data_IF_112674593562
#
_entry.id   IF_112674593562
#
_cell.length_a   1.000
_cell.length_b   1.000
_cell.length_c   1.000
_cell.angle_alpha   90.00
_cell.angle_beta   90.00
_cell.angle_gamma   90.00
#
_symmetry.space_group_name_H-M   'P 1'
#
loop_
_entity.id
_entity.type
_entity.pdbx_description
1 polymer ?
#
# COMPACT_ATOMS: atom_id res chain seq x y z
N UNK A 1 4.37 -29.10 15.69
CA UNK A 1 3.83 -30.49 14.67
C UNK A 1 5.29 -31.19 14.31
N UNK A 2 5.83 -32.69 14.92
CA UNK A 2 6.92 -33.45 14.66
C UNK A 2 6.40 -34.32 13.53
N UNK A 3 7.55 -34.77 12.74
CA UNK A 3 7.35 -35.57 11.30
C UNK A 3 7.66 -36.82 11.81
N UNK A 4 8.62 -37.34 13.08
CA UNK A 4 8.71 -38.57 13.18
C UNK A 4 7.89 -39.00 14.70
N UNK A 5 7.41 -40.31 14.95
CA UNK A 5 6.64 -40.50 16.30
C UNK A 5 8.11 -40.89 17.07
N UNK A 6 8.04 -39.99 18.06
CA UNK A 6 8.75 -40.10 19.13
C UNK A 6 8.77 -41.07 19.96
N UNK A 7 9.85 -41.90 20.77
CA UNK A 7 10.04 -42.62 21.85
C UNK A 7 10.78 -41.72 22.82
N UNK A 8 10.83 -40.59 23.13
CA UNK A 8 11.44 -39.99 24.27
C UNK A 8 10.87 -38.56 24.51
N UNK A 9 10.53 -38.51 25.85
CA UNK A 9 9.52 -37.19 25.99
C UNK A 9 10.88 -36.70 27.26
N UNK A 10 11.06 -35.34 27.26
CA UNK A 10 11.75 -34.94 28.21
C UNK A 10 10.84 -33.86 28.63
N UNK A 11 10.91 -33.46 30.10
CA UNK A 11 9.71 -33.05 31.05
C UNK A 11 11.05 -32.50 31.78
N UNK A 12 11.24 -30.95 31.76
CA UNK A 12 11.86 -30.08 32.98
C UNK A 12 10.69 -29.63 34.32
N UNK A 13 11.11 -29.72 35.39
CA UNK A 13 10.53 -29.53 36.39
C UNK A 13 10.92 -28.22 36.96
N UNK A 14 10.41 -26.71 37.76
CA UNK A 14 10.46 -26.43 38.17
C UNK A 14 11.51 -26.38 39.41
N UNK A 15 11.24 -27.82 40.46
CA UNK A 15 11.95 -27.97 41.11
C UNK A 15 12.05 -29.52 41.17
N UNK A 16 13.61 -29.72 41.60
CA UNK A 16 13.85 -31.33 41.85
C UNK A 16 12.93 -32.32 42.22
N UNK A 17 13.29 -33.59 41.66
CA UNK A 17 11.49 -34.29 41.80
C UNK A 17 12.30 -35.01 43.26
N UNK A 18 11.69 -35.71 44.16
CA UNK A 18 11.97 -36.85 45.15
C UNK A 18 12.16 -38.37 44.48
N UNK A 19 13.11 -39.22 43.74
CA UNK A 19 13.58 -40.36 42.87
C UNK A 19 12.49 -41.45 43.38
N UNK A 20 11.86 -41.41 44.80
CA UNK A 20 11.19 -42.54 45.38
C UNK A 20 9.84 -42.53 44.71
N UNK A 21 9.56 -41.04 44.49
CA UNK A 21 8.31 -41.27 43.97
C UNK A 21 7.74 -41.19 42.51
N UNK A 22 8.85 -40.70 41.48
CA UNK A 22 8.58 -41.45 39.86
C UNK A 22 8.43 -42.56 39.97
N UNK A 23 7.85 -42.70 38.50
CA UNK A 23 7.22 -44.07 37.94
C UNK A 23 7.30 -44.21 36.90
N UNK A 24 7.55 -44.95 35.74
CA UNK A 24 7.02 -44.90 33.78
C UNK A 24 6.03 -44.30 33.69
N UNK A 25 4.81 -45.12 34.85
CA UNK A 25 3.47 -44.84 34.20
C UNK A 25 2.75 -43.06 34.53
N UNK A 26 3.60 -42.04 35.29
CA UNK A 26 3.24 -41.30 35.36
C UNK A 26 3.38 -40.35 34.36
N UNK A 27 3.84 -40.55 33.37
CA UNK A 27 3.92 -40.09 31.55
C UNK A 27 3.06 -40.91 30.75
N UNK A 28 1.85 -40.02 30.57
CA UNK A 28 1.30 -40.85 29.08
C UNK A 28 0.87 -40.09 28.41
N UNK A 29 0.81 -41.31 26.71
CA UNK A 29 1.16 -40.41 26.01
C UNK A 29 -0.49 -41.00 24.80
N UNK A 30 -1.82 -40.95 24.40
CA UNK A 30 -2.47 -41.22 24.20
C UNK A 30 -3.11 -41.89 25.28
N UNK A 31 -2.91 -41.85 26.29
CA UNK A 31 -2.90 -42.77 27.80
C UNK A 31 -2.63 -44.26 27.75
N UNK A 32 -1.27 -44.44 26.44
CA UNK A 32 -0.13 -45.58 27.02
C UNK A 32 0.99 -44.84 27.76
N UNK A 33 1.50 -45.89 28.89
CA UNK A 33 2.55 -45.39 29.81
C UNK A 33 3.67 -45.14 29.43
N UNK A 34 4.43 -44.10 29.91
CA UNK A 34 6.21 -45.11 29.01
C UNK A 34 6.84 -46.11 29.99
N UNK A 35 7.65 -46.79 29.09
CA UNK A 35 8.61 -47.57 29.86
C UNK A 35 9.49 -47.76 31.17
N UNK A 36 10.06 -46.37 30.47
CA UNK A 36 11.11 -45.83 31.57
C UNK A 36 10.84 -44.54 32.07
N UNK A 37 11.69 -44.42 32.88
CA UNK A 37 11.71 -43.03 33.61
C UNK A 37 13.11 -42.69 34.00
N UNK A 38 14.24 -41.57 33.46
CA UNK A 38 15.56 -41.65 34.16
C UNK A 38 15.25 -40.41 34.58
N UNK A 39 15.96 -39.66 35.55
CA UNK A 39 16.33 -38.60 36.34
C UNK A 39 17.75 -37.83 35.82
N UNK A 40 18.07 -36.91 35.61
CA UNK A 40 19.15 -35.87 35.33
C UNK A 40 19.02 -34.76 35.96
N UNK A 41 20.00 -33.60 36.18
CA UNK A 41 20.28 -32.34 35.85
C UNK A 41 20.08 -32.21 37.42
N UNK A 42 20.10 -32.78 38.54
CA UNK A 42 20.04 -32.82 39.87
C UNK A 42 18.60 -33.14 40.16
N UNK A 43 17.86 -34.00 39.57
CA UNK A 43 16.66 -34.70 39.52
C UNK A 43 15.84 -33.50 39.24
N UNK A 44 16.01 -32.49 38.35
CA UNK A 44 15.12 -31.20 38.15
C UNK A 44 14.39 -31.88 36.28
N UNK A 45 14.85 -32.82 35.89
CA UNK A 45 14.58 -33.57 34.37
C UNK A 45 14.11 -34.97 34.19
N UNK A 46 12.88 -35.18 33.78
CA UNK A 46 12.86 -36.60 33.70
C UNK A 46 12.48 -36.95 32.23
N UNK A 47 13.32 -37.94 31.93
CA UNK A 47 13.20 -38.50 30.31
C UNK A 47 12.36 -39.72 30.66
N UNK A 48 11.08 -39.11 30.08
CA UNK A 48 10.16 -40.96 29.34
C UNK A 48 10.65 -41.55 28.45
N UNK A 49 11.03 -42.37 28.66
CA UNK A 49 11.29 -43.56 27.09
C UNK A 49 9.86 -44.81 27.02
N UNK A 50 9.74 -44.91 25.87
CA UNK A 50 8.87 -45.57 25.06
C UNK A 50 9.53 -46.68 24.42
N UNK A 51 9.71 -48.00 24.72
CA UNK A 51 10.18 -48.80 24.04
C UNK A 51 9.65 -49.10 22.35
N UNK A 52 8.48 -48.59 22.22
CA UNK A 52 7.72 -48.47 20.81
C UNK A 52 6.53 -47.54 21.17
N UNK A 53 6.99 -46.57 20.02
CA UNK A 53 6.13 -45.20 19.88
C UNK A 53 4.77 -45.30 20.04
N UNK A 54 4.30 -44.50 21.28
CA UNK A 54 3.27 -44.16 21.94
C UNK A 54 2.17 -43.61 20.12
N UNK A 55 2.54 -42.88 19.51
CA UNK A 55 1.86 -42.36 18.49
C UNK A 55 1.87 -43.17 17.04
N UNK A 56 1.02 -43.55 16.97
CA UNK A 56 0.02 -45.00 16.27
C UNK A 56 -0.41 -43.96 14.58
N UNK A 57 -0.92 -43.28 14.91
CA UNK A 57 -1.89 -42.41 13.87
C UNK A 57 -1.09 -40.70 13.79
N UNK A 58 -1.49 -40.18 12.46
CA UNK A 58 -1.26 -39.04 12.60
C UNK A 58 -2.34 -37.74 12.98
N UNK A 59 -2.09 -37.15 13.08
CA UNK A 59 -3.19 -35.75 14.30
C UNK A 59 -2.78 -35.53 15.11
N UNK A 60 -3.53 -34.60 16.19
CA UNK A 60 -3.74 -34.51 17.81
C UNK A 60 -3.12 -35.61 18.42
N UNK A 61 -2.31 -35.56 19.11
CA UNK A 61 -1.27 -36.49 20.54
C UNK A 61 -1.92 -35.79 21.42
N UNK A 62 -1.86 -36.82 22.43
CA UNK A 62 -2.08 -35.81 24.19
C UNK A 62 -1.11 -36.61 25.27
N UNK A 63 -0.51 -35.77 25.41
CA UNK A 63 0.55 -36.21 26.39
C UNK A 63 -0.30 -35.71 27.95
N UNK A 64 0.09 -36.19 28.85
CA UNK A 64 -0.39 -36.55 30.12
C UNK A 64 0.17 -36.65 31.33
N UNK A 65 0.30 -36.17 32.58
CA UNK A 65 0.42 -36.31 33.43
C UNK A 65 -0.38 -36.09 34.62
N UNK A 66 -0.73 -37.01 35.55
CA UNK A 66 -2.23 -36.84 36.32
C UNK A 66 -1.61 -36.20 37.96
N UNK A 67 -2.56 -35.18 38.50
CA UNK A 67 -2.11 -34.08 39.44
C UNK A 67 -1.53 -35.47 40.65
N UNK A 68 -0.41 -35.08 41.36
CA UNK A 68 -0.47 -36.44 42.57
C UNK A 68 0.81 -37.02 42.29
N UNK A 69 1.43 -37.77 40.51
CA UNK A 69 1.82 -38.58 40.13
C UNK A 69 3.39 -38.78 40.32
N UNK A 70 3.78 -37.64 41.33
CA UNK A 70 5.23 -37.65 41.82
C UNK A 70 5.19 -36.14 42.58
N UNK A 71 6.47 -36.33 44.03
CA UNK A 71 6.25 -35.40 44.61
C UNK A 71 7.57 -34.69 44.57
N UNK A 72 8.00 -33.08 45.04
CA UNK A 72 8.48 -32.52 45.00
C UNK A 72 9.70 -33.00 46.33
N UNK A 73 10.96 -32.70 45.98
CA UNK A 73 11.84 -33.27 46.82
C UNK A 73 12.20 -32.16 48.13
N UNK A 74 11.89 -31.11 48.02
CA UNK A 74 12.35 -29.91 49.13
C UNK A 74 11.17 -30.06 50.20
N UNK A 75 10.09 -30.26 49.91
CA UNK A 75 8.75 -30.38 50.91
C UNK A 75 7.65 -31.08 50.31
N UNK A 76 8.23 -32.08 49.62
CA UNK A 76 6.83 -33.14 49.51
C UNK A 76 5.65 -32.79 48.88
N UNK A 77 5.66 -31.71 48.31
CA UNK A 77 4.64 -31.47 47.52
C UNK A 77 3.77 -31.70 46.24
N UNK A 78 2.84 -32.64 46.28
CA UNK A 78 2.93 -33.65 44.65
C UNK A 78 2.67 -32.33 43.28
N UNK A 79 3.01 -33.22 42.22
CA UNK A 79 2.99 -32.18 41.36
C UNK A 79 1.93 -31.97 40.57
N UNK A 80 1.09 -30.71 40.02
CA UNK A 80 0.38 -30.30 39.31
C UNK A 80 -0.13 -30.74 38.13
N UNK A 81 -1.48 -31.17 37.82
CA UNK A 81 -1.98 -31.89 36.73
C UNK A 81 -1.14 -31.06 35.44
N UNK A 82 -0.54 -32.20 34.70
CA UNK A 82 0.03 -31.11 33.12
C UNK A 82 -0.76 -32.30 31.86
N UNK A 83 -1.18 -31.27 31.13
CA UNK A 83 -2.36 -32.08 29.80
C UNK A 83 -1.84 -30.82 28.85
N UNK A 84 -1.33 -31.28 27.62
CA UNK A 84 -0.62 -30.69 26.27
C UNK A 84 -0.87 -31.74 25.72
N UNK A 85 -1.67 -31.01 24.26
CA UNK A 85 -1.13 -31.96 22.83
C UNK A 85 -0.08 -31.43 22.24
N UNK A 86 0.71 -32.00 21.18
CA UNK A 86 1.20 -31.97 19.80
C UNK A 86 0.89 -32.56 18.74
N UNK A 87 1.41 -32.26 17.07
CA UNK A 87 0.54 -32.41 16.41
C UNK A 87 1.92 -33.57 15.69
N UNK A 88 1.70 -34.86 15.22
CA UNK A 88 2.08 -35.87 14.70
C UNK A 88 1.86 -36.07 13.41
N UNK A 89 2.67 -35.72 12.10
CA UNK A 89 2.19 -35.38 10.96
C UNK A 89 3.48 -35.78 9.73
N UNK A 90 3.64 -36.80 9.20
CA UNK A 90 4.41 -37.78 8.29
C UNK A 90 4.64 -36.96 7.20
N UNK A 91 3.50 -36.01 6.42
CA UNK A 91 4.21 -34.97 5.48
C UNK A 91 3.64 -33.86 5.84
N UNK A 92 4.79 -32.83 5.75
CA UNK A 92 3.68 -31.52 5.90
C UNK A 92 2.60 -31.09 4.27
N UNK A 93 1.47 -30.77 4.88
CA UNK A 93 0.52 -30.21 3.58
C UNK A 93 1.11 -28.89 3.34
N UNK A 94 1.75 -29.40 2.12
CA UNK A 94 1.60 -27.86 1.32
C UNK A 94 1.89 -28.01 0.03
N UNK A 95 1.52 -26.85 -0.77
CA UNK A 95 1.03 -26.46 -2.54
C UNK A 95 2.32 -27.01 -3.26
N UNK A 96 2.26 -27.30 -3.91
CA UNK A 96 3.05 -28.03 -4.65
C UNK A 96 3.18 -27.57 -5.85
N UNK A 97 2.19 -26.84 -6.78
CA UNK A 97 2.09 -26.21 -7.59
C UNK A 97 0.31 -25.32 -7.77
N UNK A 98 0.62 -24.04 -8.73
CA UNK A 98 -1.18 -24.06 -8.94
C UNK A 98 -1.01 -23.84 -10.35
N UNK A 99 -2.69 -23.15 -10.87
CA UNK A 99 -2.75 -23.15 -12.16
C UNK A 99 -3.58 -21.88 -12.35
N UNK A 100 -3.24 -20.72 -12.81
CA UNK A 100 -2.27 -20.69 -13.15
C UNK A 100 -0.77 -21.19 -12.42
N UNK A 101 0.62 -21.22 -13.03
CA UNK A 101 1.39 -21.43 -12.69
C UNK A 101 2.03 -20.51 -11.84
N UNK A 102 2.67 -20.28 -10.65
CA UNK A 102 3.52 -18.96 -10.15
C UNK A 102 4.39 -18.36 -10.58
N UNK A 103 3.96 -16.95 -11.17
CA UNK A 103 4.76 -15.93 -12.72
C UNK A 103 3.85 -16.52 -13.70
N UNK A 104 2.97 -16.66 -13.39
CA UNK A 104 2.15 -17.40 -14.63
C UNK A 104 0.46 -15.91 -14.66
N UNK A 105 -0.20 -16.07 -16.08
CA UNK A 105 -1.09 -14.67 -15.99
C UNK A 105 -2.35 -15.39 -16.08
N UNK A 106 -3.10 -14.55 -15.63
CA UNK A 106 -4.79 -14.89 -15.36
C UNK A 106 -5.60 -14.64 -17.09
N UNK A 107 -6.24 -15.44 -17.07
CA UNK A 107 -6.90 -15.38 -18.61
C UNK A 107 -8.21 -15.48 -18.46
N UNK A 108 -9.42 -15.20 -19.29
CA UNK A 108 -9.07 -13.88 -20.16
C UNK A 108 -8.59 -12.55 -19.46
N UNK A 109 -8.39 -11.43 -20.13
CA UNK A 109 -8.05 -9.88 -19.73
C UNK A 109 -9.65 -9.64 -18.88
N UNK A 110 -9.88 -9.44 -17.78
CA UNK A 110 -10.91 -8.69 -16.50
C UNK A 110 -11.05 -7.46 -17.04
N UNK A 111 -11.78 -6.87 -16.19
CA UNK A 111 -12.67 -7.96 -15.09
C UNK A 111 -13.18 -8.85 -15.79
N UNK A 112 -13.21 -10.23 -14.63
CA UNK A 112 -13.84 -11.39 -15.06
C UNK A 112 -13.83 -12.24 -13.84
N UNK A 113 -14.37 -13.46 -13.88
CA UNK A 113 -13.87 -15.08 -12.63
C UNK A 113 -13.32 -15.70 -13.03
N UNK A 114 -12.27 -16.26 -12.50
CA UNK A 114 -11.17 -17.17 -12.69
C UNK A 114 -10.69 -18.30 -12.08
N UNK A 115 -10.76 -19.21 -12.43
CA UNK A 115 -10.57 -20.48 -11.52
C UNK A 115 -9.11 -20.32 -11.39
N UNK A 116 -8.80 -20.50 -9.97
CA UNK A 116 -7.62 -21.29 -9.92
C UNK A 116 -7.44 -22.17 -8.82
N UNK A 117 -6.62 -23.28 -9.47
CA UNK A 117 -6.17 -24.06 -8.56
C UNK A 117 -5.08 -24.51 -7.60
N UNK A 118 -5.26 -24.82 -6.44
CA UNK A 118 -3.98 -25.24 -5.91
C UNK A 118 -3.47 -26.79 -5.54
N UNK A 119 -2.53 -27.45 -5.89
CA UNK A 119 -2.16 -28.67 -6.64
C UNK A 119 -1.80 -28.76 -4.59
N UNK A 120 -1.61 -30.03 -3.73
CA UNK A 120 -1.06 -30.05 -2.82
C UNK A 120 -0.32 -31.50 -2.69
N UNK A 121 0.34 -31.70 -1.74
CA UNK A 121 1.16 -32.90 -2.33
C UNK A 121 0.65 -34.08 -1.26
N UNK A 122 -0.54 -33.69 -0.40
CA UNK A 122 -1.36 -35.15 0.20
C UNK A 122 -2.87 -34.36 0.52
N UNK A 123 -4.03 -35.10 0.38
CA UNK A 123 -5.19 -34.81 0.60
C UNK A 123 -5.56 -33.89 1.62
N UNK A 124 -5.82 -32.64 1.48
CA UNK A 124 -6.79 -31.47 2.03
C UNK A 124 -8.16 -32.15 2.96
N UNK A 125 -8.52 -31.82 3.84
CA UNK A 125 -9.97 -31.69 4.55
C UNK A 125 -10.60 -30.84 3.69
N UNK A 126 -12.01 -31.51 3.54
CA UNK A 126 -12.26 -30.33 2.53
C UNK A 126 -13.42 -29.52 3.52
N UNK A 127 -13.52 -29.45 4.74
CA UNK A 127 -14.55 -28.82 5.47
C UNK A 127 -13.04 -27.85 6.09
N UNK A 128 -12.03 -27.77 5.79
CA UNK A 128 -11.18 -26.89 6.88
C UNK A 128 -11.49 -26.22 5.35
N UNK A 129 -11.07 -26.46 4.01
CA UNK A 129 -11.06 -24.96 3.04
C UNK A 129 -12.29 -23.98 2.87
N UNK A 130 -11.45 -22.90 3.12
CA UNK A 130 -12.90 -21.57 3.03
C UNK A 130 -12.23 -20.71 1.79
N UNK A 131 -13.37 -19.46 2.03
CA UNK A 131 -13.00 -18.84 0.77
C UNK A 131 -12.22 -17.79 1.43
N UNK A 132 -12.22 -17.70 2.55
CA UNK A 132 -11.23 -16.34 3.30
C UNK A 132 -9.78 -16.87 3.42
N UNK A 133 -9.02 -18.22 3.17
CA UNK A 133 -8.16 -18.80 3.22
C UNK A 133 -7.29 -17.78 2.71
N UNK A 134 -7.41 -17.27 1.44
CA UNK A 134 -6.61 -16.73 0.51
C UNK A 134 -6.74 -15.38 0.98
N UNK A 135 -5.38 -14.67 1.05
CA UNK A 135 -5.19 -13.08 1.52
C UNK A 135 -4.46 -12.66 -0.34
N UNK A 136 -4.53 -11.32 -0.43
CA UNK A 136 -4.57 -11.04 -1.85
C UNK A 136 -3.73 -9.23 -1.80
N UNK A 137 -2.82 -9.41 -2.37
CA UNK A 137 -2.02 -7.75 -2.63
C UNK A 137 -2.03 -7.44 -4.22
N UNK A 138 -1.52 -6.42 -4.72
CA UNK A 138 -1.49 -5.57 -5.63
C UNK A 138 -2.28 -5.43 -6.79
N UNK A 139 -3.43 -6.31 -6.63
CA UNK A 139 -4.30 -5.99 -7.39
C UNK A 139 -6.17 -5.70 -6.93
N UNK A 140 -6.62 -4.02 -7.02
CA UNK A 140 -7.28 -4.26 -5.83
C UNK A 140 -8.68 -4.85 -6.51
N UNK A 141 -9.63 -5.07 -5.64
CA UNK A 141 -10.66 -5.61 -5.84
C UNK A 141 -11.06 -7.05 -6.39
N UNK A 142 -9.61 -7.46 -5.70
CA UNK A 142 -9.72 -8.84 -6.05
C UNK A 142 -10.47 -9.67 -4.91
N UNK A 143 -10.92 -10.81 -4.72
CA UNK A 143 -11.54 -11.79 -3.82
C UNK A 143 -12.07 -12.62 -4.59
N UNK A 144 -12.30 -14.07 -3.32
CA UNK A 144 -12.81 -14.96 -3.54
C UNK A 144 -14.53 -15.19 -3.38
N UNK A 145 -14.68 -16.34 -4.77
CA UNK A 145 -15.98 -15.88 -4.13
C UNK A 145 -17.30 -17.45 -4.36
N UNK A 146 -15.83 -18.49 -4.66
CA UNK A 146 -16.49 -19.89 -4.35
C UNK A 146 -15.12 -20.95 -4.04
N UNK A 147 -15.20 -21.71 -3.47
CA UNK A 147 -14.15 -22.84 -3.64
C UNK A 147 -14.90 -24.16 -3.48
N UNK A 148 -14.28 -24.92 -4.48
CA UNK A 148 -14.20 -26.24 -4.50
C UNK A 148 -13.33 -27.27 -3.74
N UNK A 149 -13.20 -28.59 -3.28
CA UNK A 149 -12.11 -29.31 -3.26
C UNK A 149 -11.90 -30.40 -3.97
N UNK A 150 -11.45 -30.35 -5.18
CA UNK A 150 -11.90 -31.56 -6.11
C UNK A 150 -10.24 -32.88 -6.54
N UNK A 151 -10.46 -33.61 -7.19
CA UNK A 151 -9.19 -34.27 -7.86
C UNK A 151 -9.00 -35.24 -6.54
N UNK A 152 -9.63 -36.23 -5.56
CA UNK A 152 -9.28 -36.87 -4.55
C UNK A 152 -8.81 -36.01 -3.30
N UNK A 153 -9.39 -34.67 -2.96
CA UNK A 153 -8.92 -34.02 -2.33
C UNK A 153 -7.60 -33.51 -2.91
N UNK A 154 -7.13 -33.47 -3.17
CA UNK A 154 -5.80 -33.09 -4.07
C UNK A 154 -5.15 -31.70 -4.54
N UNK A 155 -7.15 -30.66 -5.01
CA UNK A 155 -6.43 -29.51 -5.54
C UNK A 155 -7.78 -28.93 -4.67
N UNK A 156 -7.43 -27.89 -4.29
CA UNK A 156 -8.36 -27.14 -4.03
C UNK A 156 -8.67 -25.88 -5.42
N UNK A 157 -10.13 -25.68 -5.69
CA UNK A 157 -10.14 -24.91 -7.16
C UNK A 157 -10.98 -23.85 -6.22
N UNK A 158 -10.12 -22.48 -6.05
CA UNK A 158 -10.94 -21.23 -6.00
C UNK A 158 -11.56 -20.87 -6.75
N UNK A 159 -12.81 -20.20 -6.88
CA UNK A 159 -13.02 -18.76 -8.00
C UNK A 159 -12.57 -17.83 -7.39
N UNK A 160 -11.81 -17.07 -8.50
CA UNK A 160 -11.17 -15.48 -8.04
C UNK A 160 -11.98 -14.65 -9.17
N UNK A 161 -12.94 -14.03 -8.20
CA UNK A 161 -13.04 -12.47 -8.94
C UNK A 161 -12.33 -11.47 -8.76
N UNK A 162 -11.82 -11.30 -10.06
CA UNK A 162 -11.02 -9.40 -10.68
C UNK A 162 -11.63 -8.75 -10.85
N UNK A 163 -12.21 -7.49 -9.84
CA UNK A 163 -12.71 -6.05 -10.52
C UNK A 163 -12.05 -5.47 -11.24
N UNK A 164 -10.75 -5.34 -11.26
CA UNK A 164 -9.69 -4.64 -11.93
C UNK A 164 -9.87 -4.45 -13.16
N UNK A 165 -10.05 -2.99 -13.67
CA UNK A 165 -9.57 -2.94 -15.16
C UNK A 165 -8.40 -2.97 -15.16
N UNK A 166 -7.60 -2.86 -14.31
CA UNK A 166 -5.87 -2.38 -14.55
C UNK A 166 -5.24 -3.32 -14.40
N UNK A 167 -4.09 -3.78 -15.15
CA UNK A 167 -3.01 -4.99 -15.30
C UNK A 167 -1.75 -4.64 -14.12
N UNK A 168 -1.54 -5.86 -13.77
CA UNK A 168 -1.07 -5.56 -12.20
C UNK A 168 -0.31 -6.99 -12.09
N UNK A 169 0.87 -6.43 -11.01
CA UNK A 169 1.04 -8.19 -10.15
C UNK A 169 -0.07 -8.15 -9.22
N UNK A 170 -0.63 -9.73 -8.88
CA UNK A 170 -1.29 -10.09 -8.07
C UNK A 170 -0.53 -10.95 -7.42
N UNK A 171 -0.32 -10.57 -5.79
CA UNK A 171 0.01 -11.74 -5.12
C UNK A 171 -0.90 -12.51 -4.36
N UNK A 172 -0.95 -13.75 -4.38
CA UNK A 172 -2.08 -14.69 -3.53
C UNK A 172 -0.93 -15.30 -2.51
N UNK A 173 -1.53 -15.05 -1.36
CA UNK A 173 -1.20 -15.91 -0.09
C UNK A 173 -2.01 -16.85 0.26
N UNK A 174 -1.46 -18.18 0.93
CA UNK A 174 -2.18 -19.05 2.06
C UNK A 174 -1.16 -18.79 3.05
N UNK A 175 -1.72 -18.23 4.29
CA UNK A 175 -1.00 -18.46 5.54
C UNK A 175 -0.72 -19.97 5.98
N UNK A 176 0.43 -19.33 6.68
CA UNK A 176 0.88 -21.61 7.48
C UNK A 176 -0.57 -21.66 8.58
N UNK A 177 -1.58 -22.71 8.23
CA UNK A 177 -1.97 -23.40 8.75
C UNK A 177 -3.32 -22.75 8.59
N UNK A 178 -3.53 -22.28 7.47
CA UNK A 178 -4.95 -21.64 7.04
C UNK A 178 -6.00 -22.97 6.56
N UNK A 179 -5.57 -24.29 6.30
CA UNK A 179 -5.70 -25.26 5.97
C UNK A 179 -5.44 -26.50 6.58
N UNK A 180 -6.05 -27.41 7.23
CA UNK A 180 -5.41 -28.61 7.25
C UNK A 180 -5.91 -29.69 6.29
N UNK A 181 -5.05 -31.00 6.84
CA UNK A 181 -5.29 -32.21 5.88
C UNK A 181 -6.12 -32.77 6.57
N UNK A 182 -6.40 -34.33 6.00
CA UNK A 182 -7.72 -35.27 6.82
C UNK A 182 -7.39 -35.52 7.67
N UNK A 183 -6.20 -35.32 8.55
CA UNK A 183 -5.93 -35.35 10.11
C UNK A 183 -5.62 -34.34 11.22
N UNK A 184 -5.95 -33.20 10.30
CA UNK A 184 -6.34 -31.84 11.20
C UNK A 184 -4.72 -31.24 11.23
N UNK A 185 -3.50 -31.79 10.67
CA UNK A 185 -2.44 -30.81 10.85
C UNK A 185 -2.29 -29.79 9.40
N UNK A 186 -1.86 -28.69 10.12
CA UNK A 186 -1.82 -27.42 9.45
C UNK A 186 -0.87 -27.46 8.02
N UNK A 187 -1.20 -26.73 7.34
CA UNK A 187 -0.11 -26.17 6.10
C UNK A 187 0.67 -25.66 6.12
N UNK A 188 1.48 -25.72 5.60
CA UNK A 188 2.54 -24.67 5.05
C UNK A 188 2.50 -23.58 4.53
N UNK A 189 3.22 -22.41 4.84
CA UNK A 189 2.73 -21.15 4.01
C UNK A 189 3.08 -21.25 2.39
N UNK A 190 2.01 -20.64 1.92
CA UNK A 190 2.73 -20.29 0.42
C UNK A 190 2.37 -18.68 -0.15
N UNK A 191 3.05 -18.59 -1.20
CA UNK A 191 2.85 -17.51 -1.93
C UNK A 191 3.20 -17.17 -3.02
N UNK A 192 2.25 -16.94 -4.26
CA UNK A 192 2.56 -16.72 -5.65
C UNK A 192 1.84 -15.63 -6.06
N UNK A 193 3.18 -15.22 -7.50
CA UNK A 193 2.75 -13.94 -7.90
C UNK A 193 2.41 -14.10 -9.32
N UNK A 194 1.60 -13.39 -9.35
CA UNK A 194 0.73 -13.45 -11.01
C UNK A 194 0.46 -12.36 -11.61
N UNK A 195 0.90 -12.17 -13.45
CA UNK A 195 0.06 -11.33 -13.80
C UNK A 195 -1.41 -11.31 -14.18
N UNK A 196 -1.82 -10.01 -14.05
CA UNK A 196 -3.44 -9.76 -13.80
C UNK A 196 -3.35 -8.88 -15.35
N UNK A 197 -3.79 -9.09 -16.26
CA UNK A 197 -4.10 -8.39 -17.38
C UNK A 197 -5.61 -7.75 -17.29
N UNK A 198 -5.67 -6.12 -16.86
CA UNK A 198 -6.95 -5.92 -17.23
C UNK A 198 -6.85 -5.05 -18.35
N UNK A 199 -8.50 -4.79 -18.68
CA UNK A 199 -8.92 -4.38 -19.99
C UNK A 199 -8.47 -2.80 -20.27
N UNK A 200 -8.26 -2.47 -19.07
CA UNK A 200 -7.81 -0.70 -19.49
C UNK A 200 -6.39 -0.71 -20.43
N UNK A 201 -6.28 -0.26 -21.49
CA UNK A 201 -5.37 -0.02 -22.29
C UNK A 201 -4.27 0.18 -22.09
N UNK A 202 -3.06 -0.63 -22.52
CA UNK A 202 -1.58 -0.14 -22.10
C UNK A 202 -1.56 0.56 -23.59
N UNK A 203 -1.75 1.78 -22.87
CA UNK A 203 -0.81 3.17 -23.30
C UNK A 203 -0.19 4.07 -22.41
N UNK A 204 1.21 4.73 -22.76
CA UNK A 204 2.49 5.38 -22.45
C UNK A 204 1.69 6.99 -22.34
N UNK A 205 1.43 7.33 -21.15
CA UNK A 205 0.97 8.34 -20.79
C UNK A 205 -0.32 8.69 -21.21
N UNK A 206 -1.25 9.93 -20.40
CA UNK A 206 -2.64 10.11 -20.77
C UNK A 206 -2.39 11.68 -20.64
N UNK A 207 -3.16 12.14 -21.18
CA UNK A 207 -3.78 13.36 -20.75
C UNK A 207 -5.48 13.53 -20.56
N UNK A 208 -5.54 14.27 -19.23
CA UNK A 208 -6.76 14.17 -18.98
C UNK A 208 -7.37 16.10 -19.09
N UNK A 209 -8.36 15.83 -19.72
CA UNK A 209 -8.58 17.38 -19.75
C UNK A 209 -10.17 17.30 -18.58
N UNK A 210 -10.44 18.32 -17.41
CA UNK A 210 -11.59 18.18 -16.81
C UNK A 210 -12.06 19.32 -16.31
N UNK A 211 -12.95 19.94 -16.76
CA UNK A 211 -14.24 20.66 -16.11
C UNK A 211 -15.06 20.63 -14.70
N UNK A 212 -14.77 19.24 -13.94
CA UNK A 212 -15.47 18.24 -13.20
C UNK A 212 -15.25 18.10 -12.24
N UNK A 213 -14.14 17.87 -11.81
CA UNK A 213 -13.57 16.81 -10.26
C UNK A 213 -13.52 17.35 -9.25
N UNK A 214 -13.61 19.10 -9.42
CA UNK A 214 -14.09 19.52 -7.96
C UNK A 214 -15.12 20.12 -8.27
N UNK A 215 -15.86 20.88 -9.13
CA UNK A 215 -16.45 21.56 -9.42
C UNK A 215 -17.18 22.53 -8.34
N UNK A 216 -18.63 22.83 -8.52
CA UNK A 216 -19.09 23.21 -7.02
C UNK A 216 -18.75 21.97 -6.11
N UNK A 217 -18.07 22.70 -4.48
CA UNK A 217 -18.04 21.47 -3.95
C UNK A 217 -18.98 20.70 -3.10
N UNK A 218 -20.27 21.38 -3.06
CA UNK A 218 -21.55 20.29 -2.63
C UNK A 218 -22.45 19.50 -3.48
N UNK A 219 -21.00 19.22 -4.93
CA UNK A 219 -21.98 18.42 -5.94
C UNK A 219 -21.63 17.01 -5.23
N UNK A 220 -22.64 15.94 -4.62
CA UNK A 220 -22.43 14.58 -4.05
C UNK A 220 -21.42 13.95 -4.76
N UNK A 221 -20.50 14.00 -6.13
CA UNK A 221 -20.75 12.81 -7.25
C UNK A 221 -19.03 13.35 -7.02
N UNK A 222 -18.34 14.90 -6.59
CA UNK A 222 -17.10 15.20 -6.98
C UNK A 222 -15.83 13.95 -6.08
N UNK A 223 -15.95 13.49 -5.14
CA UNK A 223 -15.30 12.78 -3.89
C UNK A 223 -15.04 11.57 -5.17
N UNK A 224 -16.08 10.91 -5.19
CA UNK A 224 -15.57 9.91 -6.11
C UNK A 224 -15.41 9.71 -7.59
N UNK A 225 -15.47 10.85 -8.14
CA UNK A 225 -15.11 11.57 -9.39
C UNK A 225 -13.40 11.37 -9.26
N UNK A 226 -13.11 12.16 -8.00
CA UNK A 226 -11.55 12.32 -7.56
C UNK A 226 -11.05 11.37 -7.40
N UNK A 227 -11.36 10.42 -6.93
CA UNK A 227 -11.05 9.00 -6.09
C UNK A 227 -11.13 8.33 -7.13
N UNK A 228 -11.72 8.10 -8.52
CA UNK A 228 -11.59 7.20 -9.78
C UNK A 228 -10.42 7.78 -10.47
N UNK A 229 -10.50 9.17 -10.68
CA UNK A 229 -9.43 9.92 -11.35
C UNK A 229 -7.91 9.45 -11.26
N UNK A 230 -7.84 9.96 -9.52
CA UNK A 230 -6.25 9.59 -9.08
C UNK A 230 -5.86 8.10 -9.49
N UNK A 231 -7.16 6.80 -9.00
CA UNK A 231 -6.87 5.16 -9.24
C UNK A 231 -6.54 5.58 -11.05
N UNK A 232 -7.30 6.03 -11.93
CA UNK A 232 -7.00 5.93 -12.84
C UNK A 232 -5.86 6.68 -13.52
N UNK A 233 -5.76 7.54 -13.05
CA UNK A 233 -4.33 8.34 -14.05
C UNK A 233 -3.18 7.69 -12.93
N UNK A 234 -2.93 7.14 -11.67
CA UNK A 234 -2.00 6.47 -11.30
C UNK A 234 -1.54 5.03 -11.93
N UNK A 235 -2.90 4.31 -12.18
CA UNK A 235 -2.84 2.89 -12.71
C UNK A 235 -2.03 2.59 -14.06
N UNK A 236 -2.27 4.07 -14.84
CA UNK A 236 -1.65 4.29 -16.13
C UNK A 236 -0.39 4.77 -15.98
N UNK A 237 -0.05 5.50 -15.49
CA UNK A 237 1.07 6.22 -15.15
C UNK A 237 2.85 4.72 -14.63
N UNK A 238 3.72 5.66 -15.50
CA UNK A 238 5.04 4.99 -15.30
C UNK A 238 5.44 4.91 -14.08
N UNK A 239 6.01 4.40 -13.31
CA UNK A 239 6.71 4.22 -12.23
C UNK A 239 7.37 5.35 -12.08
N UNK A 240 7.23 6.25 -10.72
CA UNK A 240 8.49 7.46 -10.75
C UNK A 240 8.82 7.17 -9.23
N UNK A 241 9.89 7.94 -8.57
CA UNK A 241 9.98 8.44 -7.29
C UNK A 241 9.40 8.86 -6.31
N UNK A 242 8.21 9.72 -6.86
CA UNK A 242 7.12 10.39 -6.21
C UNK A 242 5.66 10.10 -6.83
N UNK A 243 4.60 10.07 -5.98
CA UNK A 243 3.48 10.24 -6.82
C UNK A 243 2.59 10.55 -7.80
N UNK A 244 2.11 11.93 -6.70
CA UNK A 244 1.42 13.00 -7.25
C UNK A 244 2.78 14.58 -7.15
N UNK A 245 2.33 15.59 -8.26
CA UNK A 245 2.88 16.64 -8.45
C UNK A 245 1.39 17.29 -8.37
N UNK A 246 1.07 18.07 -7.56
CA UNK A 246 -0.30 18.93 -7.23
C UNK A 246 0.32 20.33 -7.38
N UNK A 247 0.26 20.96 -8.27
CA UNK A 247 0.53 22.69 -8.97
C UNK A 247 -1.40 23.44 -8.96
N UNK A 248 -1.37 24.09 -7.76
CA UNK A 248 -2.55 24.49 -7.67
C UNK A 248 -2.10 26.62 -6.66
N UNK A 249 -3.15 27.35 -6.71
CA UNK A 249 -2.97 28.65 -6.11
C UNK A 249 -2.99 28.64 -5.24
N UNK A 250 -4.22 27.24 -4.56
CA UNK A 250 -5.24 27.14 -3.17
C UNK A 250 -6.03 26.12 -3.17
N UNK A 251 -6.57 26.22 -2.12
CA UNK A 251 -7.45 24.55 -2.03
C UNK A 251 -8.90 25.35 -2.68
N UNK A 252 -9.25 24.79 -3.87
CA UNK A 252 -10.41 25.33 -4.44
C UNK A 252 -12.25 25.56 -3.68
N UNK A 253 -12.24 26.65 -3.22
CA UNK A 253 -13.56 26.99 -2.77
C UNK A 253 -13.17 26.40 -0.99
N UNK A 254 -11.99 26.46 -0.75
CA UNK A 254 -11.36 25.54 0.56
C UNK A 254 -11.65 24.29 0.55
N UNK A 255 -12.11 23.64 -0.47
CA UNK A 255 -12.42 22.17 -0.56
C UNK A 255 -10.77 21.13 -1.04
N UNK A 256 -10.65 20.03 -0.81
CA UNK A 256 -9.53 19.03 -0.62
C UNK A 256 -9.95 17.84 -1.34
N UNK A 257 -10.85 17.91 -2.16
CA UNK A 257 -11.38 16.47 -2.76
C UNK A 257 -9.86 15.75 -3.40
N UNK A 258 -9.43 16.56 -4.41
CA UNK A 258 -8.32 15.67 -4.81
C UNK A 258 -7.74 15.30 -4.16
N UNK A 259 -6.57 16.32 -3.11
CA UNK A 259 -6.07 15.53 -1.77
C UNK A 259 -5.85 14.76 -1.09
N UNK A 260 -7.61 15.00 -0.58
CA UNK A 260 -7.89 13.85 0.06
C UNK A 260 -8.58 12.31 -0.96
N UNK A 261 -8.75 12.55 -1.72
CA UNK A 261 -9.09 11.53 -2.84
C UNK A 261 -7.20 10.86 -2.98
N UNK A 262 -5.99 11.40 -3.42
CA UNK A 262 -4.64 10.85 -3.33
C UNK A 262 -4.56 10.25 -2.25
N UNK A 263 -4.78 10.53 -0.92
CA UNK A 263 -4.52 10.09 0.54
C UNK A 263 -5.41 9.09 0.43
N UNK A 264 -6.55 9.01 0.42
CA UNK A 264 -7.59 8.11 0.84
C UNK A 264 -7.21 6.67 -0.21
N UNK A 265 -6.61 6.83 -1.31
CA UNK A 265 -5.99 5.85 -2.30
C UNK A 265 -5.08 5.13 -2.10
N UNK A 266 -3.77 5.71 -0.80
CA UNK A 266 -2.91 5.59 -0.25
C UNK A 266 -1.69 6.25 -1.25
N UNK A 267 -1.89 6.74 -1.38
CA UNK A 267 -0.46 8.11 -2.41
C UNK A 267 0.04 9.36 -1.89
N UNK A 268 1.26 9.55 -2.28
CA UNK A 268 1.31 10.81 -1.53
C UNK A 268 1.34 11.61 -2.71
N UNK A 269 1.12 13.31 -2.59
CA UNK A 269 1.72 14.27 -3.26
C UNK A 269 2.45 15.43 -2.63
N UNK A 270 3.29 15.69 -3.48
CA UNK A 270 3.37 17.69 -3.42
C UNK A 270 2.84 18.57 -3.88
N UNK A 271 2.39 19.53 -3.11
CA UNK A 271 2.07 20.60 -3.47
C UNK A 271 2.64 21.79 -4.00
N UNK A 272 2.48 22.65 -4.91
CA UNK A 272 3.40 23.21 -5.80
C UNK A 272 2.10 24.78 -6.39
N UNK A 273 3.29 25.95 -6.32
CA UNK A 273 2.56 26.90 -7.30
C UNK A 273 2.65 26.82 -8.72
N UNK A 274 1.72 27.50 -8.91
CA UNK A 274 1.64 27.55 -11.00
C UNK A 274 3.78 28.29 -11.24
N UNK A 275 4.13 29.06 -10.55
CA UNK A 275 5.74 29.11 -11.02
C UNK A 275 6.46 27.95 -10.69
N UNK A 276 5.71 27.03 -9.91
CA UNK A 276 6.81 26.16 -9.84
C UNK A 276 7.09 25.15 -11.25
N UNK A 277 6.19 25.64 -12.20
CA UNK A 277 6.00 24.44 -13.35
C UNK A 277 6.90 24.39 -14.37
N UNK A 278 7.94 26.14 -13.78
CA UNK A 278 8.83 26.48 -14.13
C UNK A 278 10.66 25.36 -14.27
N UNK A 279 10.39 24.87 -12.85
CA UNK A 279 11.64 24.19 -12.09
C UNK A 279 11.13 23.13 -12.02
N UNK A 280 10.11 22.54 -11.79
CA UNK A 280 10.02 21.24 -11.38
C UNK A 280 10.20 20.31 -12.29
N UNK A 281 10.89 18.97 -12.00
CA UNK A 281 11.39 17.70 -12.88
C UNK A 281 10.28 17.02 -12.90
N UNK A 282 9.03 16.98 -13.62
CA UNK A 282 7.92 16.37 -13.74
C UNK A 282 8.46 14.62 -13.67
N UNK A 283 9.40 14.04 -14.60
CA UNK A 283 9.77 12.62 -14.32
C UNK A 283 10.19 12.31 -13.11
N UNK A 284 10.03 13.38 -11.85
CA UNK A 284 10.26 12.80 -10.63
C UNK A 284 8.64 12.51 -9.92
N UNK A 285 7.71 12.46 -10.70
CA UNK A 285 6.82 12.19 -10.58
C UNK A 285 6.02 11.57 -11.20
N UNK A 286 4.94 10.27 -11.22
CA UNK A 286 3.98 9.89 -11.48
C UNK A 286 2.85 9.91 -12.47
N UNK A 287 1.93 11.22 -11.48
CA UNK A 287 0.96 11.90 -12.25
C UNK A 287 1.44 13.37 -11.78
N UNK A 288 0.72 14.48 -13.06
CA UNK A 288 1.76 15.66 -12.67
C UNK A 288 -0.36 16.53 -12.86
N UNK A 289 -0.70 16.97 -11.65
CA UNK A 289 -2.24 17.62 -11.99
C UNK A 289 -1.85 19.36 -11.90
N UNK A 290 -2.42 19.71 -12.71
CA UNK A 290 -2.60 21.08 -12.73
C UNK A 290 -4.21 21.66 -12.20
N UNK A 291 -3.70 22.13 -11.13
CA UNK A 291 -5.27 22.01 -10.76
C UNK A 291 -5.35 24.10 -10.68
N UNK A 292 -6.97 24.36 -11.45
CA UNK A 292 -6.58 25.48 -11.82
C UNK A 292 -8.48 25.63 -10.89
N UNK A 293 -8.79 24.76 -10.50
CA UNK A 293 -10.26 25.08 -10.16
C UNK A 293 -10.62 26.32 -9.00
N UNK A 294 -11.36 26.79 -8.94
CA UNK A 294 -11.84 28.40 -8.09
C UNK A 294 -11.01 29.19 -8.43
N UNK A 295 -10.41 29.57 -9.98
CA UNK A 295 -8.71 30.31 -10.34
C UNK A 295 -9.18 30.90 -11.49
N UNK A 296 -8.77 32.06 -11.34
CA UNK A 296 -8.68 33.30 -12.46
C UNK A 296 -7.61 32.64 -13.52
N UNK A 297 -8.22 33.18 -14.86
CA UNK A 297 -6.73 32.70 -15.84
C UNK A 297 -5.80 33.14 -15.88
N UNK A 298 -5.58 34.72 -14.97
CA UNK A 298 -4.90 35.51 -15.30
C UNK A 298 -3.70 34.93 -14.03
N UNK A 299 -3.73 33.92 -12.81
CA UNK A 299 -3.49 33.49 -11.73
C UNK A 299 -2.30 32.50 -12.67
N UNK A 300 -2.21 31.89 -13.00
CA UNK A 300 -1.73 30.29 -13.98
C UNK A 300 -1.05 30.70 -15.58
N UNK A 301 -2.13 31.22 -16.35
CA UNK A 301 -1.68 30.92 -17.62
C UNK A 301 -0.54 31.64 -18.52
N UNK A 302 0.32 32.51 -17.61
CA UNK A 302 2.13 32.27 -18.47
C UNK A 302 2.49 31.37 -17.44
N UNK A 303 2.72 30.66 -16.43
CA UNK A 303 3.60 29.89 -16.21
C UNK A 303 3.24 28.58 -16.91
N UNK A 304 1.79 28.45 -16.84
CA UNK A 304 1.27 27.33 -17.42
C UNK A 304 1.25 26.90 -19.12
N UNK A 305 1.01 28.14 -19.58
CA UNK A 305 1.26 28.18 -21.09
C UNK A 305 2.89 28.19 -21.81
N UNK A 306 3.88 28.36 -20.76
CA UNK A 306 5.09 28.10 -20.94
C UNK A 306 5.28 26.59 -20.37
N UNK A 307 4.82 26.03 -19.51
CA UNK A 307 5.02 24.63 -19.37
C UNK A 307 4.92 23.94 -20.44
N UNK A 308 3.40 23.99 -21.24
CA UNK A 308 2.61 22.73 -21.83
C UNK A 308 4.19 21.94 -23.25
N UNK A 309 5.19 22.40 -22.99
CA UNK A 309 6.14 21.45 -24.04
C UNK A 309 6.65 20.83 -23.47
N UNK A 310 6.94 20.86 -22.34
CA UNK A 310 7.60 20.04 -21.20
C UNK A 310 6.74 18.97 -20.48
N UNK A 311 5.35 19.54 -20.16
CA UNK A 311 4.09 18.36 -19.79
C UNK A 311 3.82 17.71 -21.03
N UNK A 312 3.92 17.82 -22.47
CA UNK A 312 3.86 17.13 -23.15
C UNK A 312 4.90 16.31 -23.58
N UNK A 313 6.39 16.28 -23.47
CA UNK A 313 7.38 15.91 -23.33
C UNK A 313 7.12 14.92 -22.08
N UNK A 314 6.86 15.37 -20.64
CA UNK A 314 6.42 14.40 -20.05
C UNK A 314 5.69 13.38 -19.71
N UNK A 315 4.41 13.64 -20.18
CA UNK A 315 3.39 12.48 -20.79
C UNK A 315 3.63 11.48 -22.11
N UNK A 316 4.71 12.14 -22.87
CA UNK A 316 5.00 10.99 -24.20
C UNK A 316 6.10 10.65 -23.62
N UNK A 317 7.00 10.45 -22.30
CA UNK A 317 7.51 9.74 -21.96
C UNK A 317 6.87 8.76 -20.68
N UNK A 318 5.92 8.52 -20.77
CA UNK A 318 4.97 7.14 -20.12
C UNK A 318 4.63 8.22 -18.59
N UNK A 319 4.30 9.46 -18.54
CA UNK A 319 3.99 10.18 -17.36
C UNK A 319 2.18 10.76 -17.84
N UNK A 320 1.55 10.81 -16.43
CA UNK A 320 0.18 11.36 -16.74
C UNK A 320 0.17 12.97 -16.84
N UNK A 321 -0.35 13.54 -17.42
CA UNK A 321 -1.26 15.12 -16.99
C UNK A 321 -2.41 15.16 -16.91
N UNK A 322 -3.51 15.62 -15.90
CA UNK A 322 -4.18 16.02 -15.70
C UNK A 322 -4.25 17.24 -15.80
N UNK A 323 -5.17 18.26 -16.49
CA UNK A 323 -5.70 19.12 -16.18
C UNK A 323 -6.91 19.74 -15.92
N UNK A 324 -6.83 20.36 -14.51
CA UNK A 324 -8.31 20.16 -14.01
C UNK A 324 -8.46 21.63 -14.25
N UNK A 325 -9.72 22.42 -14.48
CA UNK A 325 -10.05 23.62 -14.54
C UNK A 325 -11.88 24.13 -14.95
N UNK A 326 -12.12 24.05 -13.36
CA UNK A 326 -13.18 24.86 -12.80
C UNK A 326 -13.25 26.09 -12.57
N UNK A 327 -12.97 26.90 -13.97
CA UNK A 327 -12.39 28.53 -13.56
C UNK A 327 -13.34 29.27 -12.74
N UNK A 328 -13.04 30.61 -12.66
CA UNK A 328 -14.11 31.26 -12.26
C UNK A 328 -14.39 32.43 -13.26
N UNK A 329 -13.98 32.58 -14.60
CA UNK A 329 -13.80 33.75 -15.48
C UNK A 329 -15.38 33.36 -16.03
N UNK A 330 -15.33 34.24 -17.17
CA UNK A 330 -16.32 34.53 -18.04
C UNK A 330 -16.13 34.74 -19.31
N UNK A 331 -15.79 33.52 -19.93
CA UNK A 331 -15.82 33.82 -21.73
C UNK A 331 -14.04 33.75 -22.05
N UNK A 332 -13.11 33.34 -21.44
CA UNK A 332 -11.98 33.38 -21.63
C UNK A 332 -11.19 32.02 -21.99
N UNK A 333 -10.56 31.55 -22.54
CA UNK A 333 -10.22 30.08 -23.18
C UNK A 333 -8.89 30.29 -22.51
N UNK A 334 -8.11 29.00 -22.54
CA UNK A 334 -6.27 28.61 -22.34
C UNK A 334 -5.99 27.34 -23.39
N UNK A 335 -5.05 27.28 -23.54
CA UNK A 335 -4.84 26.06 -24.39
C UNK A 335 -4.57 24.58 -23.40
N UNK A 336 -4.58 23.70 -24.02
CA UNK A 336 -4.47 22.11 -23.63
C UNK A 336 -3.31 21.92 -24.17
N UNK A 337 -2.69 21.20 -22.87
CA UNK A 337 -1.45 20.09 -23.93
C UNK A 337 -2.15 19.09 -25.04
N UNK A 338 -1.03 19.11 -26.25
CA UNK A 338 -1.95 18.72 -27.13
C UNK A 338 -2.59 18.76 -28.18
N UNK A 339 -2.73 20.19 -27.85
CA UNK A 339 -4.13 20.84 -28.85
C UNK A 339 -5.18 20.63 -27.91
N UNK A 340 -6.46 21.41 -28.61
CA UNK A 340 -7.62 22.23 -27.91
C UNK A 340 -7.87 23.02 -26.63
N UNK A 341 -8.75 23.44 -26.21
CA UNK A 341 -8.99 24.70 -26.05
C UNK A 341 -9.76 24.54 -24.17
N UNK A 342 -9.45 24.67 -23.84
CA UNK A 342 -10.52 25.27 -22.51
C UNK A 342 -11.52 26.18 -22.57
N UNK A 343 -12.69 26.09 -22.79
CA UNK A 343 -13.54 27.26 -22.79
C UNK A 343 -13.97 27.35 -21.28
N UNK A 344 -13.76 28.63 -20.55
CA UNK A 344 -14.58 29.07 -19.47
C UNK A 344 -16.04 29.37 -19.61
N UNK A 345 -16.76 29.99 -18.58
CA UNK A 345 -17.98 30.84 -18.48
C UNK A 345 -18.79 29.71 -19.20
N UNK A 346 -18.40 28.71 -18.84
CA UNK A 346 -19.45 27.52 -20.04
C UNK A 346 -20.64 26.85 -18.67
N UNK A 347 -20.66 27.72 -17.28
CA UNK A 347 -21.44 26.58 -16.16
C UNK A 347 -22.35 26.22 -16.82
N UNK A 348 -22.51 24.88 -16.43
CA UNK A 348 -23.56 23.72 -16.51
C UNK A 348 -24.08 23.21 -15.50
N UNK A 349 -26.03 23.74 -15.21
CA UNK A 349 -26.09 22.47 -14.19
C UNK A 349 -26.27 21.14 -13.87
N UNK A 350 -25.70 20.22 -15.17
CA UNK A 350 -25.55 18.90 -15.78
C UNK A 350 -24.98 18.26 -16.63
N UNK A 351 -24.31 17.56 -16.35
CA UNK A 351 -23.54 16.95 -17.30
C UNK A 351 -24.04 15.74 -17.87
N UNK A 352 -23.60 14.80 -19.05
CA UNK A 352 -24.38 13.76 -19.36
C UNK A 352 -22.68 12.56 -19.12
N UNK A 353 -22.74 11.48 -19.02
CA UNK A 353 -22.00 10.78 -19.10
C UNK A 353 -22.25 10.02 -20.48
N UNK A 354 -21.12 10.31 -21.19
CA UNK A 354 -21.42 9.54 -22.72
C UNK A 354 -20.46 8.08 -22.34
N UNK A 355 -19.63 7.96 -22.09
CA UNK A 355 -19.15 6.86 -21.91
C UNK A 355 -19.01 6.32 -20.17
N UNK A 356 -20.11 5.97 -19.57
CA UNK A 356 -20.08 5.34 -18.12
C UNK A 356 -19.21 3.94 -17.91
N UNK A 357 -18.66 3.04 -19.08
CA UNK A 357 -17.70 2.31 -19.33
C UNK A 357 -16.71 2.64 -18.30
N UNK A 358 -15.86 4.29 -18.68
CA UNK A 358 -14.75 4.88 -18.02
C UNK A 358 -14.23 4.67 -16.72
N UNK A 359 -13.15 4.30 -16.45
CA UNK A 359 -12.65 4.06 -15.22
C UNK A 359 -13.43 4.95 -14.27
N UNK A 360 -12.83 6.49 -14.81
CA UNK A 360 -13.51 7.61 -14.04
C UNK A 360 -14.98 7.96 -13.73
N UNK A 361 -15.59 7.36 -13.93
CA UNK A 361 -17.19 6.83 -14.17
C UNK A 361 -17.94 6.36 -13.54
N UNK A 362 -17.39 4.90 -12.84
CA UNK A 362 -17.74 3.97 -12.09
C UNK A 362 -18.86 4.69 -11.06
N UNK A 363 -19.44 4.14 -10.71
CA UNK A 363 -20.56 4.63 -9.53
C UNK A 363 -20.93 6.09 -9.81
N UNK A 364 -20.70 6.71 -10.49
CA UNK A 364 -21.03 8.25 -10.75
C UNK A 364 -22.44 8.34 -11.41
N UNK A 365 -23.64 9.25 -10.64
CA UNK A 365 -25.12 9.25 -11.62
C UNK A 365 -24.58 10.16 -13.12
N UNK A 366 -25.66 8.86 -13.79
CA UNK A 366 -25.77 9.93 -14.83
C UNK A 366 -27.52 10.09 -15.07
N UNK A 367 -27.49 11.70 -15.39
CA UNK A 367 -26.78 12.80 -15.63
C UNK A 367 -26.17 12.99 -13.95
N UNK A 368 -25.27 13.68 -13.87
CA UNK A 368 -24.40 14.34 -12.56
C UNK A 368 -25.25 15.93 -12.62
N UNK A 369 -25.67 15.89 -12.28
CA UNK A 369 -26.41 16.99 -11.55
C UNK A 369 -25.60 17.91 -10.51
N UNK A 370 -25.50 19.69 -10.57
CA UNK A 370 -24.62 19.97 -9.53
C UNK A 370 -25.31 21.75 -9.84
N UNK A 371 -24.54 22.59 -9.07
CA UNK A 371 -24.78 24.15 -8.80
C UNK A 371 -23.63 24.59 -9.29
N UNK A 372 -23.86 24.47 -10.64
CA UNK A 372 -22.54 23.89 -11.68
C UNK A 372 -22.01 22.37 -11.87
N UNK A 373 -22.49 21.56 -12.65
CA UNK A 373 -21.83 20.52 -12.80
C UNK A 373 -20.36 20.71 -12.87
N UNK A 374 -20.23 21.18 -14.26
CA UNK A 374 -19.12 22.08 -14.74
C UNK A 374 -19.19 23.46 -14.97
N UNK A 375 -17.81 24.36 -15.30
CA UNK A 375 -17.85 25.61 -15.87
C UNK A 375 -16.76 25.55 -16.69
N UNK A 376 -15.96 24.54 -17.39
CA UNK A 376 -15.06 24.57 -18.45
C UNK A 376 -15.56 23.84 -19.69
N UNK A 377 -15.73 24.10 -20.75
CA UNK A 377 -15.51 22.96 -21.45
C UNK A 377 -14.88 22.55 -22.53
N UNK A 378 -14.20 22.17 -23.34
CA UNK A 378 -13.40 21.57 -24.25
C UNK A 378 -13.76 21.70 -25.86
N UNK A 379 -13.24 22.39 -27.08
CA UNK A 379 -13.45 22.32 -28.20
C UNK A 379 -12.13 22.14 -28.54
N UNK A 380 -12.17 21.88 -30.19
CA UNK A 380 -11.05 21.80 -31.17
C UNK A 380 -9.86 20.29 -30.40
N UNK A 381 -10.50 19.64 -29.91
CA UNK A 381 -9.82 18.46 -29.05
C UNK A 381 -8.91 17.85 -29.99
N UNK A 382 -8.05 17.09 -29.97
CA UNK A 382 -7.12 16.52 -31.22
C UNK A 382 -8.05 15.56 -31.37
N UNK A 383 -7.59 14.64 -32.37
CA UNK A 383 -8.47 13.73 -33.00
C UNK A 383 -8.92 12.27 -32.66
N UNK A 384 -8.10 12.00 -32.02
CA UNK A 384 -7.74 10.59 -31.20
C UNK A 384 -8.64 10.65 -29.51
N UNK A 385 -8.82 11.86 -29.28
CA UNK A 385 -9.15 12.44 -27.52
C UNK A 385 -10.77 11.28 -27.61
N UNK A 386 -10.86 10.94 -26.76
CA UNK A 386 -12.17 10.36 -25.75
C UNK A 386 -12.92 10.93 -25.08
N UNK A 387 -14.38 11.05 -25.71
CA UNK A 387 -14.93 12.09 -24.10
C UNK A 387 -15.68 11.15 -24.08
N UNK A 388 -15.72 11.50 -22.70
CA UNK A 388 -16.27 10.93 -21.38
C UNK A 388 -17.43 11.31 -20.80
N UNK A 389 -17.76 12.78 -20.78
CA UNK A 389 -18.69 13.89 -20.14
C UNK A 389 -18.96 14.83 -21.42
N UNK A 390 -20.18 15.08 -21.53
CA UNK A 390 -20.55 16.00 -22.41
C UNK A 390 -21.33 17.13 -22.00
N UNK A 391 -21.32 18.25 -22.10
CA UNK A 391 -22.11 19.64 -21.21
C UNK A 391 -23.46 19.01 -22.78
N UNK A 392 -24.52 18.97 -21.71
CA UNK A 392 -25.84 18.39 -22.75
C UNK A 392 -26.87 19.92 -23.43
N UNK A 393 -25.72 21.35 -23.30
CA UNK A 393 -26.84 22.53 -22.84
C UNK A 393 -26.04 23.01 -24.76
N UNK A 394 -24.65 22.44 -24.79
CA UNK A 394 -23.63 22.63 -26.00
C UNK A 394 -23.63 22.02 -26.52
N UNK A 395 -23.51 20.85 -26.31
CA UNK A 395 -22.59 19.24 -27.03
C UNK A 395 -21.06 19.66 -26.58
N UNK A 396 -20.73 20.25 -26.10
CA UNK A 396 -19.37 20.08 -25.98
C UNK A 396 -18.43 19.68 -24.54
N UNK A 397 -17.59 18.84 -25.31
CA UNK A 397 -16.57 17.86 -23.89
C UNK A 397 -16.51 18.97 -22.56
N UNK A 398 -16.76 18.13 -21.39
CA UNK A 398 -16.49 18.58 -20.23
C UNK A 398 -15.52 17.90 -19.83
N UNK A 399 -15.22 16.28 -19.84
CA UNK A 399 -14.52 15.48 -19.25
C UNK A 399 -13.99 14.65 -21.13
N UNK A 400 -12.22 14.36 -20.81
CA UNK A 400 -11.62 13.85 -21.88
C UNK A 400 -10.70 13.26 -21.58
N UNK A 401 -10.27 12.25 -22.14
CA UNK A 401 -8.95 11.27 -21.83
C UNK A 401 -8.49 11.33 -24.02
N UNK A 402 -6.96 11.37 -23.30
CA UNK A 402 -6.11 11.87 -24.68
C UNK A 402 -5.16 10.39 -24.40
N UNK A 403 -4.98 9.61 -24.74
CA UNK A 403 -3.41 8.42 -25.02
C UNK A 403 -3.03 8.36 -25.86
N UNK A 404 -1.56 8.79 -25.42
CA UNK A 404 -0.46 8.43 -26.63
C UNK A 404 -0.15 7.07 -26.80
N UNK A 405 -0.23 6.61 -28.21
CA UNK A 405 -0.20 5.02 -28.48
C UNK A 405 1.09 4.65 -28.65
N UNK A 406 1.45 3.66 -28.00
CA UNK A 406 2.97 3.32 -28.03
C UNK A 406 3.77 3.45 -27.46
N UNK A 407 4.40 1.78 -27.09
CA UNK A 407 5.35 1.66 -26.08
C UNK A 407 6.33 1.52 -25.55
N UNK A 408 6.39 2.33 -24.25
CA UNK A 408 7.34 3.23 -23.62
C UNK A 408 8.98 2.24 -24.07
N UNK A 409 9.88 3.10 -24.77
CA UNK A 409 11.12 2.92 -24.92
C UNK A 409 11.55 2.60 -23.36
N UNK A 410 12.28 1.60 -22.96
CA UNK A 410 13.36 1.01 -21.59
C UNK A 410 13.85 2.55 -21.13
N UNK A 411 13.00 3.46 -20.42
CA UNK A 411 14.21 4.26 -19.64
C UNK A 411 15.26 4.17 -19.80
N UNK A 412 16.21 5.47 -20.60
CA UNK A 412 17.15 4.99 -20.81
C UNK A 412 17.65 5.41 -19.45
N UNK A 413 18.60 4.28 -19.34
CA UNK A 413 19.43 4.51 -18.01
C UNK A 413 20.38 5.24 -18.58
N UNK A 414 20.73 6.57 -17.36
CA UNK A 414 21.56 7.80 -17.50
C UNK A 414 22.68 7.33 -17.60
N UNK A 415 23.30 7.92 -19.16
CA UNK A 415 24.81 7.82 -19.47
C UNK A 415 25.15 8.83 -18.96
N UNK A 416 26.22 9.24 -17.38
CA UNK A 416 26.92 9.46 -17.08
C UNK A 416 27.51 10.54 -18.56
N UNK A 417 27.40 11.94 -18.68
CA UNK A 417 27.91 12.99 -19.46
C UNK A 417 29.16 12.85 -18.77
N UNK A 418 30.47 12.87 -19.74
CA UNK A 418 31.78 12.88 -18.91
C UNK A 418 31.45 14.02 -18.39
N UNK A 419 32.10 14.47 -17.17
CA UNK A 419 31.84 16.05 -16.49
C UNK A 419 33.70 16.28 -17.38
N UNK A 420 33.19 17.58 -18.17
CA UNK A 420 34.17 18.18 -18.55
C UNK A 420 35.21 19.13 -17.51
N UNK A 421 36.79 18.36 -16.98
CA UNK A 421 37.20 18.41 -15.80
C UNK A 421 37.82 20.04 -16.09
N UNK A 422 37.49 21.28 -15.22
CA UNK A 422 37.79 22.51 -15.75
C UNK A 422 39.55 22.80 -15.60
N UNK A 423 39.58 22.80 -16.42
CA UNK A 423 41.17 23.47 -17.02
C UNK A 423 41.59 24.85 -16.17
N UNK A 424 41.54 24.89 -15.03
CA UNK A 424 42.07 25.59 -14.19
C UNK A 424 43.39 26.31 -14.95
N UNK A 425 43.98 27.41 -15.76
CA UNK A 425 45.00 27.95 -15.91
C UNK A 425 45.26 28.57 -14.82
N UNK A 426 46.60 28.67 -14.02
CA UNK A 426 47.17 29.67 -13.51
C UNK A 426 47.99 30.71 -13.71
N UNK A 427 46.93 31.86 -13.76
CA UNK A 427 47.67 33.23 -13.62
C UNK A 427 48.41 33.46 -12.14
N UNK A 428 49.44 33.51 -12.02
CA UNK A 428 50.51 34.53 -10.61
C UNK A 428 51.03 35.55 -11.58
N UNK A 429 50.74 36.44 -10.73
CA UNK A 429 51.88 37.73 -10.40
C UNK A 429 51.35 38.60 -8.90
N UNK A 430 51.40 38.09 -7.87
CA UNK A 430 51.67 38.84 -6.79
C UNK A 430 52.59 39.58 -7.14
N UNK A 431 52.35 41.38 -7.13
CA UNK A 431 53.15 42.42 -7.00
C UNK A 431 52.88 43.41 -5.21
N UNK A 432 53.47 42.29 -4.06
CA UNK A 432 53.88 43.13 -2.92
C UNK A 432 54.14 44.83 -2.68
N UNK A 433 53.46 45.18 -1.87
CA UNK A 433 53.79 46.52 -1.90
C UNK A 433 53.39 46.69 -0.24
N UNK A 434 54.20 46.55 0.62
CA UNK A 434 53.76 47.32 1.98
C UNK A 434 54.06 48.57 2.51
N UNK A 435 53.03 49.12 3.33
CA UNK A 435 53.06 50.61 3.80
C UNK A 435 52.17 50.40 4.87
N UNK A 436 52.77 50.55 6.06
CA UNK A 436 52.41 50.14 7.06
C UNK A 436 52.48 51.43 7.99
N UNK A 437 50.70 52.11 8.39
CA UNK A 437 51.39 53.14 9.34
C UNK A 437 50.23 52.80 10.85
N UNK A 438 51.17 52.59 11.92
CA UNK A 438 50.72 52.41 12.87
C UNK A 438 50.32 53.66 13.92
N UNK A 439 48.94 53.57 14.33
CA UNK A 439 48.65 54.74 15.70
C UNK A 439 47.93 53.49 16.89
N UNK A 440 48.44 53.68 17.75
CA UNK A 440 48.07 53.05 19.17
C UNK A 440 47.41 54.14 19.78
N UNK A 441 45.94 53.65 20.42
CA UNK A 441 45.89 54.73 21.42
C UNK A 441 45.07 53.83 22.93
N UNK A 442 45.62 53.22 23.46
CA UNK A 442 45.34 52.79 24.50
C UNK A 442 44.38 53.18 25.53
N UNK A 443 43.21 52.66 25.98
CA UNK A 443 42.84 53.45 27.66
C UNK A 443 41.97 52.19 27.98
N UNK A 444 42.84 51.56 28.90
CA UNK A 444 41.86 50.57 29.64
C UNK A 444 41.52 51.09 31.09
N UNK A 445 40.70 51.07 31.74
CA UNK A 445 39.87 51.16 33.01
C UNK A 445 38.63 50.03 33.49
N UNK A 446 39.34 48.99 34.14
CA UNK A 446 38.33 47.80 34.86
C UNK A 446 37.95 48.20 35.71
N UNK A 447 36.56 47.49 36.21
CA UNK A 447 35.70 47.06 37.36
C UNK A 447 35.06 45.49 37.54
N UNK A 448 35.73 45.03 38.09
CA UNK A 448 35.02 43.60 38.76
C UNK A 448 34.16 43.81 39.81
N UNK A 449 32.54 42.68 40.47
CA UNK A 449 33.38 41.97 40.80
C UNK A 449 31.80 41.11 41.03
N UNK A 450 31.28 39.66 41.56
CA UNK A 450 30.54 39.26 41.71
C UNK A 450 29.35 38.88 42.38
N UNK A 451 27.80 38.44 42.09
CA UNK A 451 27.41 37.65 43.12
C UNK A 451 26.41 36.51 42.73
N UNK A 452 26.71 35.37 43.19
CA UNK A 452 25.71 34.11 42.88
C UNK A 452 24.16 33.90 43.82
N UNK A 453 23.50 33.04 43.15
CA UNK A 453 22.91 31.84 43.78
C UNK A 453 21.42 32.47 45.01
N UNK A 454 20.36 32.50 44.78
CA UNK A 454 19.06 31.17 45.44
C UNK A 454 17.95 31.15 44.38
N UNK A 455 17.53 29.51 45.06
CA UNK A 455 16.47 29.07 44.10
C UNK A 455 15.30 29.60 44.34
N UNK A 456 13.96 28.90 43.39
CA UNK A 456 12.47 29.30 43.28
C UNK A 456 12.36 28.58 44.87
N UNK A 457 10.61 29.67 45.28
CA UNK A 457 9.73 28.84 46.12
C UNK A 457 8.46 29.48 45.14
N UNK A 458 7.33 27.65 45.54
CA UNK A 458 6.08 28.16 45.10
C UNK A 458 5.07 28.87 45.51
N UNK A 459 3.57 29.79 45.10
CA UNK A 459 2.61 30.01 45.13
C UNK A 459 1.65 29.05 46.12
N UNK A 460 1.00 29.16 47.37
CA UNK A 460 -0.32 28.32 47.85
C UNK A 460 -1.32 29.89 47.69
N UNK A 461 -2.68 29.40 47.46
CA UNK A 461 -3.85 30.06 48.06
C UNK A 461 -4.26 29.38 49.44
N UNK A 462 -4.90 29.49 50.04
CA UNK A 462 -6.61 30.45 49.64
C UNK A 462 -7.18 30.83 50.89
N UNK A 463 -8.30 31.49 51.05
CA UNK A 463 -9.61 31.07 51.64
C UNK A 463 -10.59 31.94 51.25
N UNK A 464 -12.18 32.01 51.29
CA UNK A 464 -13.17 32.29 51.19
C UNK A 464 -13.60 32.92 52.21
N UNK A 465 -14.42 33.95 52.53
CA UNK A 465 -15.28 34.87 53.94
C UNK A 465 -16.76 33.83 53.92
N UNK A 466 -17.15 33.37 54.87
CA UNK A 466 -18.57 33.33 55.26
C UNK A 466 -19.40 34.84 55.95
N UNK A 467 -20.50 34.97 55.69
CA UNK A 467 -21.11 36.06 56.18
C UNK A 467 -22.42 35.97 57.14
N UNK A 468 -22.68 36.50 57.92
CA UNK A 468 -24.15 35.65 59.18
C UNK A 468 -25.28 35.55 58.17
#
# INVERSE_FOLDING_TARGET
MVTTQPTDFIVHLSDPVDPNTVQPSDFTVNGTPADTDVLSDGNQTITFTFNSTPVVNQGEQTMHIPAGAFNQASNNDPVLEFQCTFRYDATLLAVTDTVPPDGGTFEPPGPASYTYDMNFNEPVDPASVQTSDLHFSGVPGTSVTAVSVINGDMTAEFTIQINSIFSGTLTINLPAGAITDQFGNANAAFTGNYEYVGTAPKGCGLLIGSGLTQGWPGNTWSAQLASNTVQYTFAISQPAANDFALFETHDPWGATFIKDAITANGHTYTEFTPADLATVNFSDYRVVICNWDDTFLTDFITPYTAAIPALEAYAGAGGVVWVQAALQGSGETFPMPFGGQGNDGQFSPSDNVVDPASPMMIGIPNPMEGNSASHVSYTDLPGPAHIVVMNPSNNQPVLYDLQFGGTCGATPTPTVTPTVTPTVTPTVTPTVTPTVTPTITPTATPTATPAHSATPRPRPTPHPRPTP
#
